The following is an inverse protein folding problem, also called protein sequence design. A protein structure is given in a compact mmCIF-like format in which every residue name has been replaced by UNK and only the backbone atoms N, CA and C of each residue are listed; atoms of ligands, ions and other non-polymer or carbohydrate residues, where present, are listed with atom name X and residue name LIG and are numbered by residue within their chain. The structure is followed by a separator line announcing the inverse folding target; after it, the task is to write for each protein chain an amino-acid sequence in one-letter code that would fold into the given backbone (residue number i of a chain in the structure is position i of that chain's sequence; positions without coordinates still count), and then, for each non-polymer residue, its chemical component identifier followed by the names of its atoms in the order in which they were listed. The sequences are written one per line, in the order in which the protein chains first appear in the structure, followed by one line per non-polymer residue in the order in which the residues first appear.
data_IF_576292762827
#
_entry.id   IF_576292762827
#
_cell.length_a   1.000
_cell.length_b   1.000
_cell.length_c   1.000
_cell.angle_alpha   90.00
_cell.angle_beta   90.00
_cell.angle_gamma   90.00
#
_symmetry.space_group_name_H-M   'P 1'
#
loop_
_entity.id
_entity.type
_entity.pdbx_description
1 polymer ?
#
# COMPACT_ATOMS: atom_id res chain seq x y z
N UNK A 1 17.65 -11.02 -2.35
CA UNK A 1 17.25 -11.83 -1.44
C UNK A 1 15.87 -11.48 -0.86
N UNK A 2 14.87 -12.41 -1.01
CA UNK A 2 13.41 -11.48 -0.33
C UNK A 2 13.14 -13.03 0.69
N UNK A 3 12.26 -12.69 1.76
CA UNK A 3 11.62 -14.00 2.25
C UNK A 3 9.76 -13.74 2.65
N UNK A 4 9.13 -14.26 1.65
CA UNK A 4 7.75 -14.04 2.25
C UNK A 4 6.94 -14.81 3.19
N UNK A 5 6.18 -13.54 3.80
CA UNK A 5 5.79 -14.50 5.08
C UNK A 5 4.37 -14.53 5.10
N UNK A 6 3.91 -15.50 5.26
CA UNK A 6 2.34 -15.85 5.34
C UNK A 6 1.53 -15.76 6.28
N UNK A 7 0.55 -16.48 6.80
CA UNK A 7 -0.40 -16.73 7.84
C UNK A 7 -0.27 -17.97 7.84
N UNK A 8 -0.72 -18.85 6.75
CA UNK A 8 -1.28 -20.44 7.22
C UNK A 8 -0.23 -21.00 6.17
N UNK A 9 -0.16 -22.19 6.21
CA UNK A 9 0.72 -23.76 5.33
C UNK A 9 -0.12 -23.47 3.88
N UNK A 10 -1.59 -23.44 3.88
CA UNK A 10 -1.56 -23.69 2.41
C UNK A 10 -1.91 -22.37 1.14
N UNK A 11 -1.58 -21.16 2.09
CA UNK A 11 -1.64 -20.10 0.84
C UNK A 11 0.64 -19.75 1.09
N UNK A 12 1.17 -20.75 1.95
CA UNK A 12 2.52 -20.65 1.57
C UNK A 12 3.20 -21.23 0.68
N UNK A 13 2.11 -22.13 0.12
CA UNK A 13 1.97 -22.93 -0.78
C UNK A 13 2.03 -22.50 -2.21
N UNK A 14 1.23 -21.62 -2.48
CA UNK A 14 0.59 -21.00 -3.08
C UNK A 14 1.51 -20.02 -3.60
N UNK A 15 1.87 -19.29 -3.03
CA UNK A 15 2.91 -18.31 -2.83
C UNK A 15 3.81 -18.68 -3.49
N UNK A 16 4.64 -19.87 -3.38
CA UNK A 16 5.90 -20.33 -4.16
C UNK A 16 5.40 -20.65 -5.45
N UNK A 17 4.52 -20.60 -5.61
CA UNK A 17 4.28 -20.78 -7.38
C UNK A 17 4.44 -19.37 -8.10
N UNK A 18 3.83 -18.32 -7.11
CA UNK A 18 3.76 -17.07 -7.63
C UNK A 18 4.90 -15.80 -7.83
N UNK A 19 6.11 -16.13 -6.65
CA UNK A 19 6.88 -15.31 -6.55
C UNK A 19 7.72 -16.58 -5.94
N UNK A 20 9.13 -15.77 -6.50
CA UNK A 20 10.35 -16.62 -5.99
C UNK A 20 10.98 -15.72 -4.66
N UNK A 21 11.33 -16.77 -3.70
CA UNK A 21 12.27 -16.12 -2.65
C UNK A 21 12.23 -17.27 -1.24
N UNK A 22 12.32 -17.43 -0.56
CA UNK A 22 12.43 -17.76 0.88
C UNK A 22 10.51 -17.97 1.59
N UNK A 23 9.80 -19.24 1.38
CA UNK A 23 8.30 -18.89 2.00
C UNK A 23 8.44 -19.35 3.07
N UNK A 24 7.88 -18.71 4.42
CA UNK A 24 7.90 -19.13 5.40
C UNK A 24 6.27 -18.77 6.09
N UNK A 25 5.39 -19.69 6.70
CA UNK A 25 4.35 -20.02 7.28
C UNK A 25 4.76 -19.77 9.02
N UNK A 26 4.37 -18.49 9.01
CA UNK A 26 4.01 -18.13 10.45
C UNK A 26 2.77 -19.08 11.57
N UNK A 27 2.13 -20.28 10.71
CA UNK A 27 1.19 -20.76 11.24
C UNK A 27 -0.16 -20.15 11.96
N UNK A 28 -0.10 -19.22 12.46
CA UNK A 28 -0.91 -18.16 12.66
C UNK A 28 -0.81 -16.70 12.55
N UNK A 29 -1.97 -15.95 12.88
CA UNK A 29 -1.87 -14.09 12.16
C UNK A 29 -1.39 -13.86 13.75
N UNK A 30 -1.47 -14.07 14.88
CA UNK A 30 -0.82 -13.62 16.31
C UNK A 30 0.65 -13.69 16.13
N UNK A 31 1.28 -14.56 15.01
CA UNK A 31 3.01 -14.76 15.14
C UNK A 31 3.60 -14.39 14.00
N UNK A 32 2.98 -13.74 13.62
CA UNK A 32 3.17 -12.71 12.38
C UNK A 32 4.12 -11.38 12.91
N UNK A 33 3.65 -10.94 13.31
CA UNK A 33 5.13 -9.76 14.01
C UNK A 33 6.29 -10.50 14.43
N UNK A 34 5.95 -11.36 15.53
CA UNK A 34 7.10 -12.21 16.03
C UNK A 34 8.06 -12.60 15.15
N UNK A 35 7.64 -13.79 14.50
CA UNK A 35 8.18 -14.15 13.37
C UNK A 35 8.81 -13.00 12.22
N UNK A 36 8.18 -11.71 11.66
CA UNK A 36 8.95 -11.11 10.90
C UNK A 36 10.10 -10.44 11.64
N UNK A 37 9.95 -10.15 13.29
CA UNK A 37 11.18 -9.46 13.49
C UNK A 37 12.11 -10.32 13.92
N UNK A 38 11.80 -11.69 13.96
CA UNK A 38 12.97 -13.00 13.80
C UNK A 38 13.59 -12.70 12.86
N UNK A 39 12.90 -12.86 11.51
CA UNK A 39 13.64 -12.85 10.44
C UNK A 39 14.60 -11.72 9.77
N UNK A 40 13.79 -10.30 10.49
CA UNK A 40 14.88 -8.96 10.10
C UNK A 40 15.76 -9.08 11.07
N UNK A 41 15.95 -9.69 12.40
CA UNK A 41 17.28 -9.90 13.37
C UNK A 41 18.46 -10.66 12.54
N UNK A 42 17.46 -11.97 12.09
CA UNK A 42 18.53 -12.38 11.46
C UNK A 42 19.34 -12.12 10.00
N UNK A 43 18.44 -11.79 9.14
CA UNK A 43 18.57 -10.62 8.07
C UNK A 43 18.52 -9.88 7.73
N UNK A 44 19.26 -8.96 8.49
CA UNK A 44 18.83 -6.85 8.28
C UNK A 44 18.53 -6.36 6.95
N UNK A 45 19.22 -6.73 5.75
CA UNK A 45 19.00 -6.52 4.82
C UNK A 45 18.20 -6.88 3.58
N UNK A 46 17.37 -8.49 4.19
CA UNK A 46 16.71 -8.93 3.16
C UNK A 46 15.41 -8.30 3.17
N UNK A 47 14.78 -7.78 1.58
CA UNK A 47 13.60 -7.90 1.52
C UNK A 47 12.25 -8.70 1.95
N UNK A 48 11.56 -7.87 2.96
CA UNK A 48 10.25 -8.86 3.66
C UNK A 48 9.23 -8.32 3.27
N UNK A 49 8.06 -9.49 2.85
CA UNK A 49 7.12 -8.88 2.45
C UNK A 49 5.81 -10.37 3.07
N UNK A 50 4.63 -9.07 3.73
CA UNK A 50 4.16 -10.22 4.35
C UNK A 50 2.73 -10.15 3.32
N UNK A 51 2.31 -12.19 2.85
CA UNK A 51 1.34 -12.12 2.13
C UNK A 51 0.42 -12.29 3.23
N UNK A 52 -0.53 -11.21 3.40
CA UNK A 52 -1.51 -11.25 4.42
C UNK A 52 -2.77 -11.97 3.50
N UNK A 53 -3.52 -12.38 4.38
CA UNK A 53 -5.35 -12.66 4.49
C UNK A 53 -6.28 -11.52 4.27
N UNK A 54 -6.94 -11.92 3.40
CA UNK A 54 -7.76 -10.70 3.22
C UNK A 54 -9.33 -11.19 3.83
N UNK A 55 -9.55 -10.61 5.25
CA UNK A 55 -10.56 -11.04 6.00
C UNK A 55 -11.61 -10.14 6.13
N UNK A 56 -11.87 -9.80 4.80
CA UNK A 56 -13.37 -8.89 4.67
C UNK A 56 -14.24 -9.25 5.12
N UNK A 57 -15.22 -8.84 5.96
CA UNK A 57 -16.64 -9.59 6.27
C UNK A 57 -17.27 -8.38 6.37
N UNK A 58 -18.67 -8.04 6.30
CA UNK A 58 -19.40 -6.92 6.39
C UNK A 58 -19.41 -7.00 7.87
N UNK A 59 -19.29 -5.22 8.30
CA UNK A 59 -19.13 -4.89 9.73
C UNK A 59 -18.34 -5.41 10.01
N UNK A 60 -17.05 -6.03 10.22
CA UNK A 60 -15.64 -6.79 11.08
C UNK A 60 -14.97 -5.99 10.00
N UNK A 61 -13.42 -5.65 11.34
CA UNK A 61 -12.52 -5.08 10.82
C UNK A 61 -11.45 -6.59 10.20
N UNK A 62 -10.86 -6.16 9.11
CA UNK A 62 -10.32 -7.00 8.00
C UNK A 62 -8.82 -7.43 9.13
N UNK A 63 -8.65 -8.30 10.09
CA UNK A 63 -7.71 -8.74 10.73
C UNK A 63 -6.35 -9.37 10.06
N UNK A 64 -6.21 -9.93 9.24
CA UNK A 64 -5.25 -10.46 8.51
C UNK A 64 -4.88 -9.34 7.33
N UNK A 65 -5.60 -8.17 7.61
CA UNK A 65 -4.30 -6.92 6.65
C UNK A 65 -4.04 -6.30 7.99
N UNK A 66 -4.56 -6.05 9.05
CA UNK A 66 -4.26 -5.55 10.14
C UNK A 66 -2.78 -6.12 10.89
N UNK A 67 -2.79 -7.30 10.96
CA UNK A 67 -1.94 -8.01 11.32
C UNK A 67 -0.67 -8.03 10.36
N UNK A 68 -0.91 -8.09 9.27
CA UNK A 68 -0.04 -8.03 8.36
C UNK A 68 0.84 -6.90 8.35
N UNK A 69 -0.10 -5.50 8.36
CA UNK A 69 0.30 -4.41 8.01
C UNK A 69 1.36 -3.90 9.00
N UNK A 70 0.57 -4.25 10.50
CA UNK A 70 1.38 -4.10 11.75
C UNK A 70 2.96 -4.93 11.74
N UNK A 71 2.79 -6.15 11.14
CA UNK A 71 4.09 -7.08 11.33
C UNK A 71 4.94 -6.15 10.35
N UNK A 72 4.85 -6.20 9.15
CA UNK A 72 5.77 -4.93 8.13
C UNK A 72 6.02 -3.86 8.24
N UNK A 73 4.89 -2.99 9.23
CA UNK A 73 5.75 -2.04 10.08
C UNK A 73 7.02 -1.87 10.62
N UNK A 74 7.16 -3.20 11.43
CA UNK A 74 8.17 -3.58 12.47
C UNK A 74 9.48 -3.46 11.72
N UNK A 75 9.02 -4.03 10.69
CA UNK A 75 10.66 -4.07 9.91
C UNK A 75 10.65 -3.39 8.35
N UNK A 76 10.05 -2.25 8.32
CA UNK A 76 10.00 -1.72 6.76
C UNK A 76 9.63 -2.59 6.01
N UNK A 77 9.00 -3.42 5.63
CA UNK A 77 8.46 -4.54 4.98
C UNK A 77 7.29 -3.87 4.24
N UNK A 78 7.31 -4.72 3.88
CA UNK A 78 6.02 -4.80 2.39
C UNK A 78 4.64 -6.16 2.61
N UNK A 79 3.57 -5.52 2.01
CA UNK A 79 2.25 -6.11 2.31
C UNK A 79 1.77 -6.55 1.04
N UNK A 80 0.83 -7.75 0.83
CA UNK A 80 0.52 -7.66 -0.18
C UNK A 80 -0.62 -8.53 0.28
N UNK A 81 -2.03 -8.26 -0.52
CA UNK A 81 -2.83 -8.73 -0.22
C UNK A 81 -4.21 -8.93 -1.04
N UNK A 82 -4.86 -10.09 -1.05
CA UNK A 82 -5.72 -10.57 -2.60
C UNK A 82 -6.88 -9.49 -2.70
N UNK A 83 -6.49 -8.71 -4.28
CA UNK A 83 -7.35 -7.58 -4.69
C UNK A 83 -8.78 -7.85 -4.61
N UNK A 84 -9.21 -8.37 -3.58
CA UNK A 84 -11.01 -9.05 -3.69
C UNK A 84 -11.79 -8.31 -2.41
N UNK A 85 -13.26 -8.04 -2.46
CA UNK A 85 -13.64 -7.44 -1.57
C UNK A 85 -14.57 -8.77 -0.46
N UNK A 86 -14.06 -10.08 -0.75
CA UNK A 86 -14.82 -10.68 0.07
C UNK A 86 -13.58 -10.92 0.88
N UNK A 87 -14.00 -12.17 1.88
CA UNK A 87 -12.63 -13.09 2.46
C UNK A 87 -12.04 -13.80 1.81
N UNK A 88 -11.13 -13.62 1.37
CA UNK A 88 -9.81 -14.61 1.12
C UNK A 88 -8.26 -14.48 1.08
N UNK A 89 -7.68 -15.87 0.93
CA UNK A 89 -6.36 -15.36 1.32
C UNK A 89 -5.47 -15.85 -0.28
N UNK A 90 -4.65 -16.01 -0.39
CA UNK A 90 -3.85 -16.03 -1.97
C UNK A 90 -3.80 -17.60 -2.28
N UNK A 91 -4.37 -18.53 -1.91
CA UNK A 91 -4.67 -19.41 -2.58
C UNK A 91 -6.08 -19.50 -3.00
N UNK A 92 -7.20 -19.49 -2.10
CA UNK A 92 -8.63 -18.73 -2.92
C UNK A 92 -8.37 -18.15 -3.81
N UNK A 93 -8.04 -16.77 -3.83
CA UNK A 93 -7.55 -16.24 -5.26
C UNK A 93 -7.10 -16.81 -6.38
N UNK A 94 -6.07 -17.66 -6.19
CA UNK A 94 -5.28 -18.09 -7.58
C UNK A 94 -6.10 -19.30 -7.84
N UNK A 95 -7.78 -19.65 -6.92
CA UNK A 95 -8.22 -20.55 -7.59
C UNK A 95 -9.28 -20.22 -8.44
N UNK A 96 -9.93 -18.78 -8.08
CA UNK A 96 -10.60 -17.76 -8.65
C UNK A 96 -10.17 -17.81 -9.92
N UNK A 97 -9.61 -16.68 -10.28
CA UNK A 97 -8.59 -15.85 -11.23
C UNK A 97 -7.57 -17.10 -12.24
N UNK A 98 -6.95 -18.11 -11.41
CA UNK A 98 -5.97 -18.65 -12.33
C UNK A 98 -4.69 -18.11 -12.01
N UNK A 99 -3.14 -19.31 -12.15
CA UNK A 99 -1.83 -19.10 -11.63
C UNK A 99 -1.48 -17.58 -11.88
N UNK A 100 -1.49 -16.99 -13.43
CA UNK A 100 -0.83 -16.07 -14.26
C UNK A 100 -1.35 -14.88 -13.81
N UNK A 101 -2.74 -14.57 -13.43
CA UNK A 101 -3.43 -13.33 -12.58
C UNK A 101 -2.98 -13.22 -11.13
N UNK A 102 -3.14 -14.03 -10.74
CA UNK A 102 -2.64 -14.15 -9.40
C UNK A 102 -1.11 -13.71 -9.00
N UNK A 103 -0.32 -14.16 -9.97
CA UNK A 103 0.87 -14.11 -10.07
C UNK A 103 1.06 -12.11 -10.20
N UNK A 104 0.42 -11.83 -11.50
CA UNK A 104 0.53 -10.01 -11.64
C UNK A 104 0.00 -9.70 -10.44
N UNK A 105 -0.90 -9.86 -10.11
CA UNK A 105 -2.01 -9.38 -8.47
C UNK A 105 -0.82 -9.39 -7.64
N UNK A 106 0.05 -10.56 -7.65
CA UNK A 106 0.96 -10.47 -6.03
C UNK A 106 1.95 -9.45 -5.88
N UNK A 107 2.43 -8.94 -7.65
CA UNK A 107 3.55 -8.00 -7.77
C UNK A 107 2.77 -6.80 -7.68
N UNK A 108 1.62 -6.36 -7.93
CA UNK A 108 0.80 -5.00 -8.50
C UNK A 108 0.40 -4.67 -7.13
N UNK A 109 0.03 -5.34 -6.46
CA UNK A 109 -0.73 -5.27 -5.08
C UNK A 109 0.43 -4.80 -3.65
N UNK A 110 1.83 -5.46 -3.80
CA UNK A 110 2.87 -4.99 -2.84
C UNK A 110 3.00 -3.46 -2.78
N UNK A 111 2.36 -3.08 -1.38
CA UNK A 111 2.75 -1.80 -0.53
C UNK A 111 3.77 -1.70 0.65
N UNK A 112 4.86 -1.09 0.11
CA UNK A 112 5.53 -0.59 1.25
C UNK A 112 4.58 -0.12 2.32
N UNK A 113 5.54 -0.63 4.03
CA UNK A 113 4.93 -0.05 5.18
C UNK A 113 6.40 -0.31 6.51
N UNK A 114 7.07 1.14 6.21
CA UNK A 114 7.66 1.51 6.70
C UNK A 114 7.60 2.44 8.25
N UNK A 115 8.40 2.29 9.60
CA UNK A 115 8.25 3.02 10.30
C UNK A 115 7.97 4.80 10.17
N UNK A 116 6.87 5.53 10.74
CA UNK A 116 6.54 6.74 10.08
C UNK A 116 5.10 6.52 9.06
N UNK A 117 5.32 5.21 8.52
CA UNK A 117 4.25 5.66 7.28
C UNK A 117 2.75 5.84 7.80
N UNK A 118 2.19 6.54 7.93
CA UNK A 118 0.84 6.74 7.71
C UNK A 118 -0.23 5.72 7.18
N UNK A 119 -0.86 4.97 7.90
CA UNK A 119 -1.90 3.97 7.48
C UNK A 119 -2.34 4.84 6.43
N UNK A 120 -2.99 4.09 5.07
CA UNK A 120 -3.62 4.91 4.33
C UNK A 120 -5.04 5.12 5.08
N UNK A 121 -6.36 5.83 4.13
CA UNK A 121 -7.25 5.77 4.69
C UNK A 121 -7.83 4.29 3.92
N UNK A 122 -9.38 4.07 4.56
CA UNK A 122 -10.08 3.58 3.10
C UNK A 122 -10.00 3.35 1.87
N UNK A 123 -10.28 2.42 1.26
CA UNK A 123 -10.12 2.53 -0.32
C UNK A 123 -9.06 2.62 -0.85
N UNK A 124 -8.27 3.84 -0.12
CA UNK A 124 -6.70 3.95 -1.09
C UNK A 124 -5.46 3.16 -0.46
N UNK A 125 -4.74 3.04 -1.67
CA UNK A 125 -3.88 2.22 -2.09
C UNK A 125 -2.54 2.69 -2.91
N UNK A 126 -1.59 2.61 -1.74
CA UNK A 126 -0.05 3.20 -2.79
C UNK A 126 0.89 1.90 -3.12
N UNK A 127 1.37 2.05 -4.38
CA UNK A 127 1.72 1.26 -5.33
C UNK A 127 2.69 2.23 -5.39
N UNK A 128 4.17 1.24 -5.87
CA UNK A 128 5.40 1.84 -6.28
C UNK A 128 5.57 2.97 -7.37
N UNK A 129 4.43 3.12 -7.85
CA UNK A 129 4.24 4.20 -9.35
C UNK A 129 2.82 4.84 -8.98
N UNK A 130 1.78 4.82 -8.40
CA UNK A 130 0.96 5.36 -8.19
C UNK A 130 0.24 5.09 -6.93
N UNK A 131 -0.66 5.96 -6.36
CA UNK A 131 -1.41 6.26 -5.70
C UNK A 131 -2.90 5.85 -6.26
N UNK A 132 -3.77 4.94 -5.46
CA UNK A 132 -5.54 4.63 -6.00
C UNK A 132 -6.24 5.01 -4.93
N UNK A 133 -7.49 5.06 -5.82
CA UNK A 133 -8.53 5.22 -5.07
C UNK A 133 -9.49 4.48 -5.38
N UNK A 134 -9.99 3.38 -4.83
CA UNK A 134 -10.83 2.43 -4.95
C UNK A 134 -12.69 2.78 -4.56
N UNK A 135 -13.00 2.97 -5.51
CA UNK A 135 -14.37 3.97 -5.07
C UNK A 135 -15.16 2.45 -5.72
N UNK A 136 -16.28 2.51 -4.62
CA UNK A 136 -17.51 1.61 -4.68
C UNK A 136 -18.74 2.21 -5.50
N UNK A 137 -18.92 2.00 -6.74
CA UNK A 137 -20.36 1.91 -7.62
C UNK A 137 -21.21 1.10 -7.44
N UNK A 138 -22.46 1.89 -6.82
CA UNK A 138 -23.35 0.96 -7.09
C UNK A 138 -24.15 0.92 -8.51
N UNK A 139 -24.22 -0.09 -9.05
CA UNK A 139 -24.73 -0.94 -10.45
C UNK A 139 -26.34 -0.32 -10.74
N UNK A 140 -27.20 0.19 -11.68
CA UNK A 140 -28.43 0.02 -11.76
C UNK A 140 -28.93 -1.30 -11.41
N UNK A 141 -28.55 -2.51 -11.60
CA UNK A 141 -28.71 -3.49 -11.30
C UNK A 141 -28.82 -4.33 -9.88
N UNK A 142 -28.53 -3.32 -8.92
CA UNK A 142 -28.17 -3.67 -7.36
C UNK A 142 -26.50 -4.16 -7.15
N UNK A 143 -26.21 -4.84 -7.63
CA UNK A 143 -24.61 -4.62 -7.91
C UNK A 143 -23.98 -3.62 -7.45
N UNK A 144 -22.70 -4.01 -6.83
CA UNK A 144 -21.54 -3.31 -6.21
C UNK A 144 -20.61 -3.34 -7.14
N UNK A 145 -19.60 -2.32 -8.07
CA UNK A 145 -18.71 -2.69 -8.79
C UNK A 145 -17.48 -1.87 -7.66
N UNK A 146 -16.21 -2.06 -7.92
CA UNK A 146 -14.91 -1.07 -7.80
C UNK A 146 -14.27 -0.65 -8.97
N UNK A 147 -14.71 0.60 -9.24
CA UNK A 147 -13.55 1.69 -9.64
C UNK A 147 -12.54 1.85 -9.41
N UNK A 148 -11.48 0.89 -9.89
CA UNK A 148 -9.85 1.83 -9.39
C UNK A 148 -9.62 3.18 -10.20
N UNK A 149 -9.73 4.43 -9.45
CA UNK A 149 -9.29 5.69 -9.73
C UNK A 149 -7.73 5.81 -9.45
N UNK A 150 -7.36 6.46 -10.51
CA UNK A 150 -5.63 6.57 -10.17
C UNK A 150 -5.56 8.25 -10.28
N UNK A 151 -5.11 8.52 -8.66
CA UNK A 151 -5.22 10.19 -7.92
C UNK A 151 -3.54 10.49 -8.21
N UNK A 152 -2.54 9.74 -8.29
CA UNK A 152 -1.62 10.91 -8.45
C UNK A 152 0.03 9.61 -8.41
N UNK A 153 1.04 10.05 -8.99
CA UNK A 153 2.31 9.63 -8.62
C UNK A 153 2.83 9.88 -6.75
N UNK A 154 3.55 8.99 -6.07
CA UNK A 154 3.90 8.46 -5.08
C UNK A 154 4.01 10.27 -4.48
N UNK A 155 3.32 10.44 -3.53
CA UNK A 155 3.86 12.17 -2.71
C UNK A 155 3.82 11.67 -1.34
N UNK A 156 4.68 12.23 -0.72
CA UNK A 156 4.67 12.07 1.01
C UNK A 156 4.98 13.41 1.35
N UNK A 157 4.66 13.71 2.45
CA UNK A 157 4.30 15.15 3.49
C UNK A 157 5.37 14.41 4.14
N UNK A 158 6.71 15.14 4.25
CA UNK A 158 7.53 14.63 5.47
C UNK A 158 7.61 15.55 6.97
N UNK A 159 7.03 17.10 6.53
CA UNK A 159 7.01 17.61 7.52
C UNK A 159 5.63 18.49 7.64
N UNK A 160 5.60 19.38 9.12
CA UNK A 160 4.63 20.35 8.89
C UNK A 160 5.50 21.52 8.96
N UNK A 161 5.20 22.59 8.03
CA UNK A 161 6.31 23.74 7.96
C UNK A 161 5.63 25.01 8.75
N UNK A 162 6.39 26.47 8.99
CA UNK A 162 5.84 27.31 9.61
C UNK A 162 6.61 28.78 9.27
N UNK A 163 6.49 30.09 9.62
CA UNK A 163 7.95 31.04 9.43
C UNK A 163 8.24 30.89 10.91
N UNK A 164 9.00 31.96 11.09
CA UNK A 164 9.64 31.57 12.30
C UNK A 164 9.13 32.09 13.53
N UNK A 165 8.25 33.13 13.35
CA UNK A 165 6.70 33.72 14.39
C UNK A 165 6.01 32.66 14.03
N UNK A 166 6.02 31.27 13.70
CA UNK A 166 4.88 30.49 13.84
C UNK A 166 3.66 30.72 13.44
N UNK A 167 3.28 31.75 12.38
CA UNK A 167 2.64 31.63 11.28
C UNK A 167 2.86 31.18 9.93
N UNK A 168 1.94 31.30 8.69
CA UNK A 168 2.18 30.44 7.90
C UNK A 168 2.44 29.33 7.46
N UNK A 169 1.37 28.62 8.31
CA UNK A 169 1.84 26.90 7.67
C UNK A 169 1.54 26.34 6.92
N UNK A 170 2.68 25.12 6.39
CA UNK A 170 2.33 24.40 5.66
C UNK A 170 2.74 23.02 5.53
N UNK A 171 2.88 22.13 4.34
CA UNK A 171 3.40 20.78 4.45
C UNK A 171 4.64 20.82 3.35
N UNK A 172 5.54 20.03 4.08
CA UNK A 172 6.66 19.89 3.02
C UNK A 172 6.09 18.76 2.22
N UNK A 173 5.93 18.55 1.50
CA UNK A 173 5.93 17.66 0.13
C UNK A 173 7.41 16.95 -0.38
N UNK A 174 7.40 15.59 -0.41
CA UNK A 174 8.56 15.61 -1.41
C UNK A 174 8.18 13.90 -2.38
N UNK A 175 8.53 14.15 -3.27
CA UNK A 175 8.04 13.09 -4.57
C UNK A 175 9.38 12.66 -5.38
N UNK A 176 9.41 11.68 -6.27
CA UNK A 176 10.35 11.63 -7.35
C UNK A 176 10.06 12.37 -8.63
N UNK A 177 10.82 12.94 -9.50
CA UNK A 177 10.41 13.67 -11.04
C UNK A 177 10.32 12.39 -11.74
N UNK A 178 10.18 12.46 -13.35
CA UNK A 178 10.12 11.87 -14.20
C UNK A 178 11.37 11.29 -14.73
N UNK A 179 12.58 11.93 -14.20
CA UNK A 179 14.19 11.96 -14.76
C UNK A 179 14.41 10.83 -13.07
N UNK A 180 14.08 10.63 -12.19
CA UNK A 180 13.83 9.26 -10.91
C UNK A 180 14.73 11.07 -9.85
N UNK A 181 14.80 12.15 -9.58
CA UNK A 181 15.01 13.43 -8.80
C UNK A 181 14.39 13.73 -7.90
N UNK A 182 14.73 13.37 -6.56
CA UNK A 182 13.99 13.78 -5.28
C UNK A 182 13.82 15.29 -5.84
N UNK A 183 12.30 15.78 -5.46
CA UNK A 183 11.90 16.73 -5.69
C UNK A 183 11.36 17.31 -3.44
N UNK A 184 11.34 18.27 -3.81
CA UNK A 184 10.75 19.16 -2.17
C UNK A 184 10.07 20.10 -2.62
N UNK A 185 8.93 20.87 -1.77
CA UNK A 185 7.80 21.85 -1.65
C UNK A 185 7.17 22.16 -0.43
N UNK A 186 7.39 23.14 0.15
CA UNK A 186 6.73 23.72 1.33
C UNK A 186 5.41 24.20 0.42
N UNK A 187 4.46 23.38 0.46
CA UNK A 187 3.02 23.85 0.25
C UNK A 187 2.45 24.35 1.45
N UNK A 188 2.14 25.51 0.75
CA UNK A 188 1.20 26.68 1.90
C UNK A 188 -0.25 26.18 2.35
N UNK A 189 -0.64 26.10 3.65
CA UNK A 189 -1.60 25.54 3.78
C UNK A 189 -3.11 25.91 2.98
N UNK A 190 -2.78 27.24 2.94
CA UNK A 190 -3.97 28.16 2.43
C UNK A 190 -4.37 27.42 0.59
N UNK A 191 -3.55 26.87 -0.46
CA UNK A 191 -3.97 26.05 -1.14
C UNK A 191 -4.52 24.69 -1.00
N UNK A 192 -4.81 24.57 0.32
CA UNK A 192 -6.15 23.38 0.42
C UNK A 192 -7.18 24.12 1.02
N UNK A 193 -7.60 25.16 0.90
CA UNK A 193 -9.04 25.69 0.61
C UNK A 193 -9.18 26.11 -0.45
N UNK A 194 -8.95 25.50 -1.51
CA UNK A 194 -9.37 26.04 -2.97
C UNK A 194 -9.77 24.86 -3.79
N UNK A 195 -9.77 24.87 -5.42
CA UNK A 195 -10.33 23.76 -6.11
C UNK A 195 -9.27 22.31 -6.33
N UNK A 196 -8.08 23.24 -5.71
CA UNK A 196 -6.95 21.85 -5.68
C UNK A 196 -6.13 21.98 -7.04
N UNK A 197 -6.88 23.22 -8.12
CA UNK A 197 -6.76 22.96 -9.59
C UNK A 197 -4.74 23.58 -9.39
N UNK A 198 -4.72 24.36 -8.59
CA UNK A 198 -3.52 25.65 -8.14
C UNK A 198 -2.67 24.28 -7.78
N UNK A 199 -2.61 23.86 -6.56
CA UNK A 199 -1.94 22.49 -6.46
C UNK A 199 -1.42 21.51 -7.30
N UNK A 200 -2.87 21.12 -8.14
CA UNK A 200 -2.06 20.60 -9.06
C UNK A 200 -1.20 20.81 -10.19
N UNK A 201 -1.64 22.09 -10.22
CA UNK A 201 -0.46 22.65 -11.51
C UNK A 201 0.79 22.90 -10.90
N UNK A 202 0.88 23.30 -9.92
CA UNK A 202 2.22 23.47 -8.90
C UNK A 202 3.00 22.31 -9.01
N UNK A 203 2.73 20.95 -8.57
CA UNK A 203 3.05 19.82 -8.81
C UNK A 203 3.41 19.18 -10.16
N UNK A 204 2.96 19.32 -11.21
CA UNK A 204 3.23 19.10 -12.25
C UNK A 204 4.11 19.52 -12.60
N UNK A 205 4.06 21.05 -13.06
CA UNK A 205 4.98 21.94 -13.17
C UNK A 205 6.59 21.69 -12.20
N UNK A 206 6.68 21.27 -11.45
CA UNK A 206 7.94 20.88 -10.77
C UNK A 206 8.00 18.94 -10.88
N UNK A 207 7.38 18.93 -11.76
CA UNK A 207 7.94 17.28 -12.38
C UNK A 207 7.64 16.06 -11.82
N UNK A 208 6.04 16.30 -10.74
CA UNK A 208 5.55 15.03 -10.23
C UNK A 208 4.69 14.49 -11.47
N UNK A 209 5.10 13.18 -12.12
CA UNK A 209 5.02 12.57 -13.28
C UNK A 209 3.21 12.38 -13.37
N UNK A 210 2.52 12.27 -12.35
CA UNK A 210 0.88 12.38 -12.88
C UNK A 210 0.08 12.40 -11.38
N UNK A 211 -0.67 13.23 -11.85
CA UNK A 211 -1.90 13.74 -10.51
C UNK A 211 -3.45 13.36 -11.43
N UNK A 212 -4.18 13.21 -10.97
CA UNK A 212 -5.67 13.25 -11.56
C UNK A 212 -6.52 14.43 -11.71
N UNK A 213 -7.08 14.87 -13.07
CA UNK A 213 -7.49 16.21 -12.73
C UNK A 213 -8.65 16.36 -13.10
N UNK A 214 -9.54 15.21 -13.42
CA UNK A 214 -10.98 15.15 -13.36
C UNK A 214 -11.51 14.75 -11.84
#
# INVERSE_FOLDING_TARGET
EQVIITEGFATALTVSLLTEGWIVAAVAATNLLKVTEQIRKRWPETRIILAGDNDLADGKENTGRIQAEKAAKAVDGWVTLPPVRHKADWDDYRQEVGKERARDAFREEMTLHGKGQTRLPEGFRLTKEYLWYDKLVNKSDGDTEIRNIKISSPLRVTAITSDADGSNYGRLLEWEDTNGNSRKWAMPMEMLGGSGEELRRVLLVNGLPYININ
#
